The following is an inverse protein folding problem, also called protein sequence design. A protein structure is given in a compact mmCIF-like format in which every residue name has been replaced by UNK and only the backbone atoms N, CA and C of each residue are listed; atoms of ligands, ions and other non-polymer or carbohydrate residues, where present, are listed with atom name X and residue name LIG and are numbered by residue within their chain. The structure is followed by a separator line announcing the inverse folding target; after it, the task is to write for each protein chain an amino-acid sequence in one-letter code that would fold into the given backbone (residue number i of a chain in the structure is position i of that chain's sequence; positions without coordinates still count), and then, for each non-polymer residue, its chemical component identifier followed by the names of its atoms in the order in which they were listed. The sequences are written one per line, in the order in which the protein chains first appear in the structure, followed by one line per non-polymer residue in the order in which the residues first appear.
data_IF_229111582132
#
_entry.id   IF_229111582132
#
_cell.length_a   1.000
_cell.length_b   1.000
_cell.length_c   1.000
_cell.angle_alpha   90.00
_cell.angle_beta   90.00
_cell.angle_gamma   90.00
#
_symmetry.space_group_name_H-M   'P 1'
#
loop_
_entity.id
_entity.type
_entity.pdbx_description
1 polymer ?
#
# COMPACT_ATOMS: atom_id res chain seq x y z
N UNK A 1 -13.70 -2.18 -18.86
CA UNK A 1 -13.81 -3.11 -18.10
C UNK A 1 -13.42 -2.98 -17.01
N UNK A 2 -12.12 -2.66 -17.33
CA UNK A 2 -10.67 -2.25 -16.01
C UNK A 2 -10.25 -0.66 -16.49
N UNK A 3 -10.42 -0.29 -15.59
CA UNK A 3 -10.55 1.80 -15.74
C UNK A 3 -8.52 1.43 -15.05
N UNK A 4 -7.82 1.20 -14.50
CA UNK A 4 -6.90 1.03 -13.56
C UNK A 4 -6.03 -0.10 -13.16
N UNK A 5 -4.90 -0.79 -14.26
CA UNK A 5 -4.38 -1.31 -14.35
C UNK A 5 -3.39 -2.09 -13.03
N UNK A 6 -3.67 -1.12 -12.71
CA UNK A 6 -2.65 -1.16 -10.52
C UNK A 6 -3.58 -1.71 -9.78
N UNK A 7 -4.86 -1.78 -10.12
CA UNK A 7 -6.04 -2.06 -9.27
C UNK A 7 -6.34 -3.37 -9.86
N UNK A 8 -6.31 -4.23 -10.61
CA UNK A 8 -6.43 -5.16 -11.39
C UNK A 8 -5.97 -5.62 -12.66
N UNK A 9 -5.54 -7.23 -12.74
CA UNK A 9 -5.44 -7.80 -14.25
C UNK A 9 -6.67 -7.94 -15.10
N UNK A 10 -5.48 -7.09 -16.54
CA UNK A 10 -6.61 -7.75 -17.31
C UNK A 10 -6.00 -8.33 -18.79
N UNK A 11 -5.51 -9.09 -19.33
CA UNK A 11 -4.47 -9.18 -20.57
C UNK A 11 -5.73 -10.30 -21.41
N UNK A 12 -6.05 -10.28 -23.03
CA UNK A 12 -6.87 -10.90 -23.41
C UNK A 12 -6.37 -10.79 -25.04
N UNK A 13 -5.56 -12.12 -25.83
CA UNK A 13 -5.18 -12.33 -27.05
C UNK A 13 -5.44 -13.46 -28.03
N UNK A 14 -5.81 -13.72 -28.97
CA UNK A 14 -6.56 -14.42 -29.95
C UNK A 14 -4.93 -15.25 -30.86
N UNK A 15 -4.33 -16.17 -30.60
CA UNK A 15 -3.68 -16.58 -31.99
C UNK A 15 -3.59 -17.87 -32.44
N UNK A 16 -3.38 -17.98 -33.57
CA UNK A 16 -2.87 -19.29 -33.96
C UNK A 16 -1.77 -20.10 -34.06
N UNK A 17 -1.52 -21.15 -33.56
CA UNK A 17 -0.34 -21.93 -32.92
C UNK A 17 -0.87 -22.93 -33.65
N UNK A 18 0.18 -23.19 -34.25
CA UNK A 18 0.04 -25.27 -35.06
C UNK A 18 -1.20 -24.97 -35.59
N UNK A 19 -1.69 -24.51 -36.48
CA UNK A 19 -2.86 -24.64 -37.23
C UNK A 19 -4.34 -24.36 -36.57
N UNK A 20 -4.06 -24.11 -34.88
CA UNK A 20 -5.25 -24.19 -34.25
C UNK A 20 -5.17 -22.58 -33.32
N UNK A 21 -6.45 -22.35 -33.35
CA UNK A 21 -6.54 -21.21 -32.90
C UNK A 21 -6.75 -21.36 -31.26
N UNK A 22 -6.10 -20.15 -30.31
CA UNK A 22 -5.96 -20.23 -28.69
C UNK A 22 -6.35 -18.99 -28.24
N UNK A 23 -7.61 -18.58 -27.65
CA UNK A 23 -7.59 -17.91 -26.57
C UNK A 23 -6.67 -17.93 -25.65
N UNK A 24 -5.63 -16.84 -25.18
CA UNK A 24 -4.78 -16.76 -24.15
C UNK A 24 -4.91 -15.72 -23.04
N UNK A 25 -4.59 -15.85 -21.81
CA UNK A 25 -4.45 -14.16 -20.97
C UNK A 25 -4.94 -14.28 -19.75
N UNK A 26 -5.14 -13.35 -18.88
CA UNK A 26 -5.60 -13.82 -17.92
C UNK A 26 -6.79 -12.44 -16.80
N UNK A 27 -7.23 -12.62 -16.09
CA UNK A 27 -7.94 -11.65 -15.75
C UNK A 27 -8.17 -11.92 -13.56
N UNK A 28 -8.63 -10.83 -13.29
CA UNK A 28 -8.79 -11.09 -11.61
C UNK A 28 -10.10 -10.51 -11.67
N UNK A 29 -10.93 -10.35 -12.69
CA UNK A 29 -12.73 -10.07 -12.63
C UNK A 29 -13.24 -10.91 -13.38
N UNK A 30 -14.19 -11.74 -12.41
CA UNK A 30 -15.04 -12.95 -12.75
C UNK A 30 -15.74 -12.42 -14.20
N UNK A 31 -16.36 -11.34 -13.98
CA UNK A 31 -17.71 -10.98 -15.13
C UNK A 31 -16.87 -10.89 -16.27
N UNK A 32 -15.66 -10.14 -16.56
CA UNK A 32 -14.64 -10.07 -17.85
C UNK A 32 -14.02 -11.49 -18.08
N UNK A 33 -14.17 -12.41 -17.49
CA UNK A 33 -13.79 -13.77 -17.91
C UNK A 33 -15.09 -14.55 -18.47
N UNK A 34 -15.89 -14.60 -18.25
CA UNK A 34 -17.03 -15.03 -18.23
C UNK A 34 -17.47 -14.17 -19.45
N UNK A 35 -17.36 -12.82 -19.59
CA UNK A 35 -17.89 -11.83 -21.01
C UNK A 35 -16.75 -12.51 -22.06
N UNK A 36 -15.74 -12.83 -21.94
CA UNK A 36 -14.71 -13.58 -23.00
C UNK A 36 -14.81 -15.26 -23.75
N UNK A 37 -15.50 -15.97 -22.69
CA UNK A 37 -16.20 -16.99 -22.35
C UNK A 37 -17.28 -17.14 -23.60
N UNK A 38 -17.91 -16.07 -23.36
CA UNK A 38 -19.38 -16.09 -24.36
C UNK A 38 -18.87 -15.50 -25.56
N UNK A 39 -17.99 -14.65 -25.77
CA UNK A 39 -17.76 -13.99 -26.80
C UNK A 39 -16.76 -15.04 -27.93
N UNK A 40 -16.14 -15.95 -27.14
CA UNK A 40 -15.15 -17.00 -27.74
C UNK A 40 -16.44 -18.08 -28.67
N UNK A 41 -17.60 -18.31 -27.33
CA UNK A 41 -18.41 -19.48 -27.98
C UNK A 41 -18.97 -18.68 -29.24
N UNK A 42 -19.39 -17.42 -29.13
CA UNK A 42 -20.54 -16.71 -30.32
C UNK A 42 -19.85 -16.41 -31.84
N UNK A 43 -18.01 -15.76 -31.59
CA UNK A 43 -17.59 -15.94 -32.48
C UNK A 43 -16.75 -17.20 -33.27
N UNK A 44 -16.73 -18.41 -32.35
CA UNK A 44 -16.11 -19.69 -32.85
C UNK A 44 -17.00 -20.37 -32.62
N UNK A 45 -18.56 -20.65 -33.34
CA UNK A 45 -19.30 -21.17 -33.24
C UNK A 45 -18.99 -22.66 -33.78
N UNK A 46 -18.13 -22.87 -35.03
CA UNK A 46 -17.57 -23.54 -35.92
C UNK A 46 -16.06 -23.71 -35.95
N UNK A 47 -15.38 -23.20 -35.02
CA UNK A 47 -14.36 -23.19 -35.03
C UNK A 47 -13.48 -24.18 -33.83
N UNK A 48 -12.49 -25.08 -34.03
CA UNK A 48 -12.30 -25.21 -32.51
C UNK A 48 -10.84 -24.35 -32.31
N UNK A 49 -11.09 -23.79 -31.29
CA UNK A 49 -10.29 -23.14 -30.03
C UNK A 49 -10.18 -23.34 -28.86
N UNK A 50 -8.73 -23.53 -28.38
CA UNK A 50 -8.54 -24.14 -27.47
C UNK A 50 -8.23 -22.46 -26.08
N UNK A 51 -8.60 -23.25 -25.39
CA UNK A 51 -9.64 -21.59 -24.28
C UNK A 51 -7.74 -21.84 -23.13
N UNK A 52 -6.90 -20.87 -23.02
CA UNK A 52 -6.11 -20.89 -22.18
C UNK A 52 -6.17 -19.53 -21.86
N UNK A 53 -7.12 -18.50 -21.15
CA UNK A 53 -7.61 -17.68 -20.64
C UNK A 53 -8.18 -18.16 -19.11
N UNK A 54 -7.53 -17.39 -18.18
CA UNK A 54 -7.47 -17.91 -17.04
C UNK A 54 -7.58 -17.17 -15.80
N UNK A 55 -9.18 -17.55 -15.07
CA UNK A 55 -9.52 -16.45 -14.26
C UNK A 55 -8.61 -16.79 -12.51
N UNK A 56 -8.03 -15.23 -12.30
CA UNK A 56 -7.09 -15.40 -11.52
C UNK A 56 -8.08 -15.52 -10.33
N UNK A 57 -6.89 -16.11 -8.75
CA UNK A 57 -5.77 -16.42 -8.66
C UNK A 57 -5.51 -17.75 -9.65
N UNK A 58 -4.30 -18.02 -10.04
CA UNK A 58 -3.87 -19.14 -11.03
C UNK A 58 -4.43 -20.80 -10.41
N UNK A 59 -5.12 -21.34 -10.56
CA UNK A 59 -5.26 -22.67 -9.87
C UNK A 59 -4.26 -23.94 -9.72
N UNK A 60 -2.78 -22.95 -10.30
CA UNK A 60 -2.02 -23.89 -9.63
C UNK A 60 -1.11 -23.46 -8.53
N UNK A 61 -2.01 -22.27 -7.65
CA UNK A 61 -1.94 -22.30 -6.31
C UNK A 61 -2.69 -22.90 -5.62
N UNK A 62 -3.19 -23.69 -5.71
CA UNK A 62 -4.18 -24.76 -4.95
C UNK A 62 -4.91 -24.24 -4.00
N UNK A 63 -4.76 -24.36 -3.09
CA UNK A 63 -5.41 -23.71 -1.83
C UNK A 63 -4.39 -22.29 -1.02
N UNK A 64 -3.01 -22.16 -1.42
CA UNK A 64 -1.91 -21.38 -0.96
C UNK A 64 -2.31 -19.87 -1.91
N UNK A 65 -3.13 -19.35 -1.50
CA UNK A 65 -3.71 -18.48 -2.32
C UNK A 65 -3.55 -16.96 -1.43
N UNK A 66 -2.57 -17.44 -0.74
CA UNK A 66 -2.72 -15.71 0.42
C UNK A 66 -1.11 -16.14 1.05
N UNK A 67 -0.30 -14.61 1.04
CA UNK A 67 0.91 -14.61 1.46
C UNK A 67 0.71 -13.52 2.81
N UNK A 68 1.82 -14.11 4.01
CA UNK A 68 2.05 -12.73 5.05
C UNK A 68 3.39 -11.93 5.12
N UNK A 69 2.97 -10.90 5.26
CA UNK A 69 4.47 -10.43 4.32
C UNK A 69 5.50 -10.56 5.87
N UNK A 70 6.79 -10.97 5.87
CA UNK A 70 7.18 -11.59 7.05
C UNK A 70 8.75 -10.85 7.19
N UNK A 71 8.90 -9.77 6.72
CA UNK A 71 10.15 -8.97 6.63
C UNK A 71 9.52 -7.19 6.41
N UNK A 72 9.66 -6.61 7.26
CA UNK A 72 9.63 -5.19 8.00
C UNK A 72 8.84 -4.37 6.42
N UNK A 73 9.87 -4.15 5.24
CA UNK A 73 9.07 -3.65 4.54
C UNK A 73 9.70 -4.89 3.02
N UNK A 74 8.98 -4.86 2.12
CA UNK A 74 8.95 -5.93 1.22
C UNK A 74 8.92 -4.88 -0.20
N UNK A 75 9.61 -4.86 -1.54
CA UNK A 75 9.18 -4.01 -2.56
C UNK A 75 8.20 -4.87 -3.16
N UNK A 76 7.39 -4.25 -3.88
CA UNK A 76 6.02 -4.41 -4.85
C UNK A 76 6.67 -4.10 -6.21
N UNK A 77 6.85 -4.69 -7.61
CA UNK A 77 7.29 -4.24 -8.64
C UNK A 77 6.65 -4.57 -9.73
N UNK A 78 6.86 -3.59 -10.85
CA UNK A 78 5.77 -4.35 -11.79
C UNK A 78 5.81 -5.03 -12.86
N UNK A 79 7.50 -5.97 -12.44
CA UNK A 79 7.82 -7.06 -13.04
C UNK A 79 8.66 -8.33 -12.40
N UNK A 80 8.38 -9.60 -12.60
CA UNK A 80 8.90 -10.68 -11.79
C UNK A 80 10.62 -10.89 -11.57
N UNK A 81 11.13 -9.48 -11.15
CA UNK A 81 12.47 -9.50 -11.34
C UNK A 81 13.36 -8.30 -10.71
N UNK A 82 14.58 -8.18 -10.11
CA UNK A 82 15.00 -7.15 -9.03
C UNK A 82 15.31 -5.82 -9.70
N UNK A 83 15.21 -6.00 -10.86
CA UNK A 83 16.07 -5.09 -11.76
C UNK A 83 14.49 -3.84 -12.37
N UNK A 84 13.37 -4.43 -11.91
CA UNK A 84 12.09 -3.67 -12.72
C UNK A 84 11.54 -2.85 -11.43
N UNK A 85 11.18 -1.92 -11.82
CA UNK A 85 10.46 -0.45 -11.51
C UNK A 85 9.45 -0.95 -10.20
N UNK A 86 10.16 -0.60 -8.70
CA UNK A 86 9.61 -0.58 -8.04
C UNK A 86 8.19 0.29 -7.96
N UNK A 87 6.47 -0.34 -7.59
CA UNK A 87 5.36 0.08 -8.03
C UNK A 87 4.68 0.52 -6.82
N UNK A 88 5.37 0.09 -5.47
CA UNK A 88 4.36 -0.19 -4.04
C UNK A 88 5.75 -0.94 -2.72
N UNK A 89 5.70 -0.70 -1.84
CA UNK A 89 5.68 -1.11 -0.84
C UNK A 89 4.67 -2.15 0.40
N UNK A 90 4.88 -3.64 0.62
CA UNK A 90 4.12 -4.06 1.21
C UNK A 90 4.82 -4.10 2.57
N UNK A 91 4.31 -4.36 4.14
CA UNK A 91 4.83 -4.48 4.84
C UNK A 91 4.07 -5.34 5.92
N UNK A 92 5.49 -5.74 7.13
CA UNK A 92 5.34 -6.93 7.56
C UNK A 92 3.74 -7.25 8.62
N UNK A 93 3.44 -8.45 8.45
CA UNK A 93 1.92 -8.30 8.55
C UNK A 93 0.69 -8.62 7.83
N UNK A 94 1.21 -7.55 7.00
CA UNK A 94 0.08 -7.02 5.95
C UNK A 94 -0.29 -8.83 5.22
N UNK A 95 -1.49 -8.74 4.62
CA UNK A 95 -1.58 -9.84 4.27
C UNK A 95 -1.98 -9.44 2.67
N UNK A 96 -1.50 -10.25 1.97
CA UNK A 96 -1.86 -10.18 0.31
C UNK A 96 -2.20 -11.80 0.02
N UNK A 97 -3.55 -10.89 -0.93
CA UNK A 97 -3.70 -12.68 -2.50
C UNK A 97 -2.64 -13.11 -2.86
N UNK A 98 -2.82 -13.80 -3.93
CA UNK A 98 -1.41 -14.56 -4.34
C UNK A 98 -2.33 -14.95 -5.46
N UNK A 99 -1.87 -14.08 -6.97
CA UNK A 99 -2.79 -14.07 -8.01
C UNK A 99 -2.53 -15.41 -8.93
N UNK A 100 -0.59 -15.29 -8.90
CA UNK A 100 0.15 -16.74 -9.77
C UNK A 100 1.50 -16.54 -9.30
N UNK A 101 2.25 -17.10 -9.67
CA UNK A 101 3.54 -17.42 -9.02
C UNK A 101 4.46 -17.80 -10.19
N UNK A 102 5.95 -17.07 -10.85
CA UNK A 102 7.11 -17.51 -11.81
C UNK A 102 7.89 -16.72 -11.29
N UNK A 103 8.92 -17.57 -11.14
CA UNK A 103 10.62 -18.09 -10.99
C UNK A 103 11.20 -16.70 -9.61
N UNK A 104 10.30 -17.63 -8.75
CA UNK A 104 10.51 -17.04 -7.27
C UNK A 104 9.88 -15.86 -7.22
N UNK A 105 8.93 -15.56 -7.87
CA UNK A 105 7.98 -14.36 -7.78
C UNK A 105 6.46 -14.69 -7.43
N UNK A 106 6.09 -13.92 -6.82
CA UNK A 106 4.32 -13.82 -6.83
C UNK A 106 3.69 -12.50 -6.77
N UNK A 107 2.51 -12.58 -8.04
CA UNK A 107 1.88 -11.65 -8.52
C UNK A 107 0.89 -11.69 -7.48
N UNK A 108 0.79 -10.36 -6.40
CA UNK A 108 -0.12 -10.09 -5.77
C UNK A 108 -1.20 -9.09 -5.51
N UNK A 109 -2.07 -8.99 -4.75
CA UNK A 109 -2.90 -7.69 -4.55
C UNK A 109 -3.13 -7.48 -3.31
N UNK A 110 -2.66 -6.47 -3.18
CA UNK A 110 -2.93 -5.83 -1.39
C UNK A 110 -4.42 -6.23 -0.95
N UNK A 111 -4.30 -5.53 0.42
CA UNK A 111 -6.27 -5.39 1.26
C UNK A 111 -6.96 -4.03 0.24
N UNK A 112 -5.76 -3.20 -0.52
CA UNK A 112 -6.22 -1.94 -0.98
C UNK A 112 -6.42 -2.01 -2.68
N UNK A 113 -6.13 -3.31 -2.71
CA UNK A 113 -6.50 -3.87 -4.37
C UNK A 113 -5.25 -3.78 -5.22
N UNK A 114 -4.02 -3.46 -5.02
CA UNK A 114 -2.96 -2.60 -5.50
C UNK A 114 -2.18 -3.72 -6.18
N UNK A 115 -1.89 -4.39 -7.41
CA UNK A 115 -1.10 -5.01 -8.06
C UNK A 115 0.17 -5.14 -8.23
N UNK A 116 0.88 -5.77 -7.78
CA UNK A 116 2.18 -6.02 -8.18
C UNK A 116 3.12 -7.56 -7.75
N UNK A 117 4.31 -7.47 -7.85
CA UNK A 117 5.04 -8.54 -7.72
C UNK A 117 6.02 -8.80 -6.67
N UNK A 118 6.03 -9.41 -5.78
CA UNK A 118 6.38 -9.47 -4.34
C UNK A 118 7.95 -10.91 -4.97
N UNK A 119 8.48 -10.36 -4.28
CA UNK A 119 10.04 -11.93 -4.07
C UNK A 119 8.95 -13.00 -2.87
N UNK A 120 9.31 -14.07 -3.17
CA UNK A 120 9.13 -15.16 -2.07
C UNK A 120 9.65 -14.89 -0.93
N UNK A 121 11.06 -14.46 -1.08
CA UNK A 121 11.44 -14.19 0.12
C UNK A 121 11.02 -13.31 1.24
N UNK A 122 10.27 -12.36 0.64
CA UNK A 122 9.10 -11.65 1.54
C UNK A 122 7.53 -12.00 1.92
N UNK A 123 8.00 -13.25 1.79
CA UNK A 123 6.12 -13.94 2.09
C UNK A 123 6.05 -15.47 3.35
N UNK A 124 5.50 -15.04 3.87
CA UNK A 124 5.30 -16.29 4.79
C UNK A 124 3.84 -16.82 4.22
N UNK A 125 4.14 -17.70 2.78
CA UNK A 125 2.76 -18.67 1.95
C UNK A 125 1.82 -19.51 2.99
N UNK A 126 0.23 -19.14 2.97
CA UNK A 126 -0.55 -19.85 3.40
C UNK A 126 -1.57 -19.92 2.82
N UNK A 127 -2.27 -21.18 3.15
CA UNK A 127 -4.03 -21.09 2.51
C UNK A 127 -4.81 -19.65 3.67
N UNK A 128 -6.38 -20.19 3.38
CA UNK A 128 -7.24 -19.51 4.22
C UNK A 128 -6.94 -19.65 5.69
N UNK A 129 -7.09 -20.80 6.07
CA UNK A 129 -7.24 -21.18 7.40
C UNK A 129 -5.61 -20.46 8.39
N UNK A 130 -4.46 -20.37 7.49
CA UNK A 130 -3.70 -19.80 8.23
C UNK A 130 -3.34 -18.19 8.10
N UNK A 131 -3.92 -17.64 7.50
CA UNK A 131 -4.79 -16.03 7.08
C UNK A 131 -5.86 -16.05 8.10
N UNK A 132 -6.05 -16.86 8.41
CA UNK A 132 -7.62 -16.60 9.37
C UNK A 132 -6.62 -16.20 10.96
N UNK A 133 -5.96 -17.61 11.39
CA UNK A 133 -5.54 -17.76 12.60
C UNK A 133 -4.15 -16.55 12.50
N UNK A 134 -3.32 -15.95 11.57
CA UNK A 134 -2.55 -15.04 11.74
C UNK A 134 -3.35 -13.33 11.96
N UNK A 135 -4.72 -13.26 11.16
CA UNK A 135 -5.48 -12.35 11.52
C UNK A 135 -6.27 -11.94 12.88
N UNK A 136 -6.69 -13.61 13.53
CA UNK A 136 -7.10 -13.55 14.62
C UNK A 136 -5.74 -13.43 15.91
N UNK A 137 -4.76 -13.42 15.84
CA UNK A 137 -3.56 -13.70 16.67
C UNK A 137 -2.86 -12.04 16.54
N UNK A 138 -2.97 -11.89 15.17
CA UNK A 138 -2.02 -10.17 15.44
C UNK A 138 -2.82 -9.02 15.81
N UNK A 139 -2.71 -9.02 16.38
CA UNK A 139 -3.19 -7.77 17.33
C UNK A 139 -2.34 -6.47 17.65
N UNK A 140 -1.31 -6.48 17.44
CA UNK A 140 -0.48 -5.34 17.61
C UNK A 140 0.08 -4.46 16.74
N UNK A 141 -0.15 -3.02 16.26
CA UNK A 141 0.35 -2.89 15.23
C UNK A 141 1.87 -1.29 16.24
N UNK A 142 3.20 -1.45 14.95
CA UNK A 142 4.00 -1.08 15.68
C UNK A 142 3.67 0.27 15.50
N UNK A 143 3.84 1.55 16.04
CA UNK A 143 3.65 2.64 15.93
C UNK A 143 4.99 3.98 16.09
N UNK A 144 6.14 2.94 16.27
CA UNK A 144 7.49 3.58 16.36
C UNK A 144 7.86 3.92 14.65
N UNK A 145 8.88 4.99 14.44
CA UNK A 145 9.83 5.09 12.79
C UNK A 145 10.29 3.84 12.68
N UNK A 146 10.72 3.48 13.23
CA UNK A 146 12.02 2.17 13.11
C UNK A 146 12.69 1.88 14.78
N UNK A 147 12.80 0.25 14.50
CA UNK A 147 13.27 -0.31 15.54
C UNK A 147 14.07 -1.75 15.33
N UNK A 148 14.05 -2.57 16.36
CA UNK A 148 15.03 -3.89 16.17
C UNK A 148 14.30 -4.95 17.05
N UNK A 149 13.61 -6.11 16.40
CA UNK A 149 13.66 -7.42 16.97
C UNK A 149 14.48 -8.47 17.20
N UNK A 150 15.04 -8.14 18.47
CA UNK A 150 15.99 -8.68 18.88
C UNK A 150 16.06 -10.18 19.73
N UNK A 151 17.37 -10.76 19.06
CA UNK A 151 17.16 -12.48 19.65
C UNK A 151 17.16 -12.32 20.87
N UNK A 152 17.50 -11.89 22.11
CA UNK A 152 17.32 -11.57 23.76
C UNK A 152 16.93 -10.48 23.91
N UNK A 153 16.52 -10.62 25.20
CA UNK A 153 15.78 -8.97 25.82
C UNK A 153 16.79 -7.83 26.12
N UNK A 154 17.90 -7.96 25.08
CA UNK A 154 18.64 -7.27 25.93
C UNK A 154 19.48 -6.09 24.40
N UNK A 155 19.55 -4.87 24.58
CA UNK A 155 19.78 -3.88 23.69
C UNK A 155 20.93 -4.32 23.16
N UNK A 156 22.13 -5.41 23.38
CA UNK A 156 23.34 -5.51 22.49
C UNK A 156 23.24 -7.04 22.14
N UNK A 157 21.99 -7.59 21.88
CA UNK A 157 21.62 -8.97 21.46
C UNK A 157 21.76 -8.61 20.32
N UNK A 158 21.67 -9.97 19.02
CA UNK A 158 21.72 -9.62 17.96
C UNK A 158 20.36 -9.14 17.19
N UNK A 159 20.06 -8.43 16.20
CA UNK A 159 18.31 -8.26 15.90
C UNK A 159 18.31 -9.78 14.94
N UNK A 160 16.90 -9.73 14.90
CA UNK A 160 16.47 -11.08 13.84
C UNK A 160 15.61 -10.37 13.20
N UNK A 161 15.45 -9.23 13.01
CA UNK A 161 14.42 -8.35 12.44
C UNK A 161 14.49 -7.05 12.69
N UNK A 162 14.09 -5.96 11.77
CA UNK A 162 13.79 -4.23 11.59
C UNK A 162 12.35 -4.70 11.97
N UNK A 163 11.16 -3.40 12.20
CA UNK A 163 10.30 -3.05 12.25
C UNK A 163 9.86 -1.69 12.48
N UNK A 164 9.13 -1.51 11.34
CA UNK A 164 8.75 0.00 10.95
C UNK A 164 7.07 0.28 11.32
N UNK A 165 6.79 1.90 11.19
CA UNK A 165 5.20 2.09 11.14
C UNK A 165 4.52 1.04 10.73
N UNK A 166 4.02 1.23 11.31
CA UNK A 166 2.26 0.26 10.49
C UNK A 166 2.47 -1.26 10.53
N UNK A 167 3.76 -1.93 11.09
CA UNK A 167 3.91 -3.17 10.83
C UNK A 167 2.91 -3.75 11.62
N UNK A 168 2.06 -5.22 11.90
CA UNK A 168 1.34 -5.76 12.43
C UNK A 168 2.40 -7.36 12.91
N UNK A 169 2.38 -7.33 14.14
CA UNK A 169 2.76 -8.48 14.90
C UNK A 169 1.71 -9.43 15.91
N UNK A 170 2.39 -10.44 16.22
CA UNK A 170 1.76 -10.87 17.52
C UNK A 170 2.80 -10.30 18.52
N UNK A 171 1.91 -9.89 19.74
CA UNK A 171 2.74 -9.81 20.57
C UNK A 171 2.28 -10.25 22.29
N UNK A 172 3.12 -10.33 22.74
CA UNK A 172 3.21 -11.40 24.42
C UNK A 172 3.80 -10.52 25.39
N UNK A 173 3.37 -10.29 26.70
CA UNK A 173 4.54 -9.36 27.49
C UNK A 173 5.36 -10.50 28.06
N UNK A 174 6.51 -9.96 27.87
CA UNK A 174 7.53 -10.41 28.23
C UNK A 174 8.06 -10.52 30.26
N UNK A 175 8.56 -9.09 29.99
CA UNK A 175 8.44 -8.31 31.51
C UNK A 175 8.15 -7.03 31.42
N UNK A 176 8.52 -6.32 32.31
CA UNK A 176 7.73 -4.46 32.30
C UNK A 176 8.62 -4.09 30.80
N UNK A 177 10.25 -4.16 30.55
CA UNK A 177 10.29 -3.03 29.25
C UNK A 177 10.11 -4.25 27.77
N UNK A 178 9.81 -5.21 28.15
CA UNK A 178 9.75 -6.22 26.62
C UNK A 178 8.83 -6.99 26.37
N UNK A 179 8.34 -7.11 25.25
CA UNK A 179 7.35 -7.71 24.88
C UNK A 179 7.96 -9.25 23.97
N UNK A 180 7.72 -10.40 23.97
CA UNK A 180 7.57 -11.47 22.93
C UNK A 180 6.63 -11.40 21.61
N UNK A 181 7.76 -11.08 20.62
CA UNK A 181 7.31 -10.59 19.10
C UNK A 181 7.44 -12.04 18.50
N UNK A 182 5.95 -12.40 17.79
CA UNK A 182 6.22 -13.54 16.56
C UNK A 182 5.84 -13.16 15.67
N UNK A 183 6.73 -13.11 14.52
CA UNK A 183 6.86 -13.03 13.12
C UNK A 183 6.17 -13.99 12.04
N UNK A 184 5.61 -13.58 11.20
CA UNK A 184 4.42 -14.47 10.29
C UNK A 184 4.99 -15.98 10.06
N UNK A 185 6.51 -16.01 9.98
CA UNK A 185 7.39 -17.13 9.15
C UNK A 185 7.25 -17.87 10.35
N UNK A 186 7.28 -18.02 12.15
CA UNK A 186 7.45 -18.64 13.25
C UNK A 186 8.49 -17.91 13.96
N UNK A 187 9.48 -16.94 13.01
CA UNK A 187 10.79 -16.60 14.07
C UNK A 187 10.01 -15.46 15.49
N UNK A 188 10.41 -15.82 15.95
CA UNK A 188 10.24 -15.20 17.69
C UNK A 188 11.89 -14.22 18.52
N UNK A 189 11.39 -13.13 18.95
CA UNK A 189 12.22 -12.17 19.11
C UNK A 189 11.81 -11.26 20.27
N UNK A 190 12.56 -10.07 21.09
CA UNK A 190 12.10 -9.28 21.60
C UNK A 190 12.08 -7.90 21.34
N UNK A 191 10.88 -7.13 21.70
CA UNK A 191 10.45 -6.02 20.68
C UNK A 191 10.82 -5.35 22.52
N UNK A 192 11.09 -3.46 22.34
CA UNK A 192 11.51 -2.38 23.74
C UNK A 192 9.73 -2.30 23.57
N UNK A 193 8.87 -2.37 24.76
CA UNK A 193 7.68 -2.09 24.99
C UNK A 193 7.08 -0.35 24.74
N UNK A 194 7.66 0.19 24.28
CA UNK A 194 7.91 1.98 23.79
C UNK A 194 7.13 2.43 22.61
N UNK A 195 6.52 1.41 21.79
CA UNK A 195 6.05 1.49 20.90
C UNK A 195 4.58 0.66 20.17
N UNK A 196 3.97 -0.39 20.79
CA UNK A 196 3.40 -1.29 20.57
C UNK A 196 2.18 -0.74 20.80
N UNK A 197 0.44 -0.42 19.99
CA UNK A 197 -0.49 -0.54 20.27
C UNK A 197 -1.66 -1.15 19.59
N UNK A 198 -2.68 -1.49 20.27
CA UNK A 198 -3.52 -2.59 19.75
C UNK A 198 -3.94 -1.90 18.56
N UNK A 199 -4.65 -2.74 17.49
CA UNK A 199 -5.02 -3.30 16.29
C UNK A 199 -6.74 -2.49 16.66
N UNK A 200 -7.15 -1.88 16.77
CA UNK A 200 -8.44 -1.25 17.54
C UNK A 200 -9.00 -0.87 18.59
N UNK A 201 -7.81 0.02 18.84
CA UNK A 201 -8.12 0.58 20.20
C UNK A 201 -8.50 2.19 20.06
N UNK A 202 -8.46 2.66 18.83
CA UNK A 202 -8.71 3.83 17.91
C UNK A 202 -10.48 3.56 17.58
N UNK A 203 -11.62 4.12 18.54
CA UNK A 203 -12.85 4.24 18.37
C UNK A 203 -13.09 5.19 16.95
N UNK A 204 -14.05 3.84 15.92
CA UNK A 204 -13.97 3.85 14.33
C UNK A 204 -14.35 5.36 13.86
N UNK A 205 -14.65 6.53 15.13
CA UNK A 205 -15.29 8.00 14.82
C UNK A 205 -14.32 9.24 15.09
N UNK A 206 -13.21 8.82 15.71
CA UNK A 206 -12.20 9.82 16.07
C UNK A 206 -11.18 10.51 14.46
N UNK A 207 -11.66 10.75 13.38
CA UNK A 207 -10.59 11.87 12.75
C UNK A 207 -10.23 12.79 13.64
N UNK A 208 -9.02 12.54 13.97
CA UNK A 208 -7.89 13.98 14.28
C UNK A 208 -7.43 14.63 13.47
N UNK A 209 -7.34 15.54 13.20
CA UNK A 209 -6.26 16.01 12.24
C UNK A 209 -4.80 16.41 13.00
N UNK A 210 -5.32 16.62 14.17
CA UNK A 210 -3.73 16.82 15.12
C UNK A 210 -2.91 15.43 15.10
N UNK A 211 -3.87 14.16 15.12
CA UNK A 211 -3.28 13.27 14.93
C UNK A 211 -2.18 12.96 13.76
N UNK A 212 -3.02 13.13 12.55
CA UNK A 212 -2.62 13.46 11.47
C UNK A 212 -1.23 14.18 11.06
N UNK A 213 -1.30 15.18 11.71
CA UNK A 213 -0.56 16.36 11.71
C UNK A 213 1.26 15.67 12.37
N UNK A 214 0.54 15.07 13.33
CA UNK A 214 1.93 15.02 14.23
C UNK A 214 2.42 13.97 14.15
N UNK A 215 1.63 12.95 13.23
CA UNK A 215 2.18 11.43 12.75
C UNK A 215 3.01 12.17 11.34
N UNK A 216 2.23 13.24 10.41
CA UNK A 216 3.28 13.18 9.41
C UNK A 216 4.69 14.29 9.86
N UNK A 217 4.36 15.00 10.43
CA UNK A 217 5.79 15.94 11.13
C UNK A 217 6.68 14.95 11.29
N UNK A 218 6.10 13.79 12.83
CA UNK A 218 7.59 12.54 12.85
C UNK A 218 7.81 12.26 11.18
N UNK A 219 7.42 12.32 10.35
CA UNK A 219 8.13 11.69 9.59
C UNK A 219 9.21 12.90 8.25
N UNK A 220 9.51 14.19 9.02
CA UNK A 220 10.00 15.39 8.19
C UNK A 220 11.72 14.81 8.35
N UNK A 221 12.12 15.09 6.69
CA UNK A 221 13.40 14.61 6.19
C UNK A 221 13.87 12.88 6.26
N UNK A 222 12.59 12.67 5.55
CA UNK A 222 12.80 10.60 5.15
C UNK A 222 13.03 11.50 3.59
N UNK A 223 14.34 10.45 3.50
CA UNK A 223 14.43 10.75 2.09
C UNK A 223 13.62 10.27 0.85
N UNK A 224 13.15 10.87 -0.29
CA UNK A 224 12.12 10.47 -1.72
C UNK A 224 12.95 8.65 -2.02
N UNK A 225 11.48 8.16 -2.02
CA UNK A 225 11.59 6.75 -2.68
C UNK A 225 11.05 6.48 -3.45
N UNK A 226 11.04 6.07 -5.00
CA UNK A 226 10.05 5.93 -6.16
C UNK A 226 9.33 4.78 -5.53
N UNK A 227 8.09 4.82 -5.26
CA UNK A 227 6.86 3.59 -5.40
C UNK A 227 6.94 3.06 -3.76
N UNK A 228 8.07 4.26 -2.59
CA UNK A 228 7.82 3.77 -1.03
C UNK A 228 6.72 3.96 -0.36
N UNK A 229 6.65 3.13 0.65
CA UNK A 229 5.33 3.48 1.18
C UNK A 229 5.48 3.04 2.74
N UNK A 230 7.09 3.16 2.82
CA UNK A 230 7.03 3.17 4.48
C UNK A 230 8.21 4.23 4.87
N UNK A 231 8.29 4.37 6.38
CA UNK A 231 9.33 4.64 7.17
C UNK A 231 10.92 4.93 6.53
N UNK A 232 11.25 3.65 6.02
CA UNK A 232 12.61 3.61 5.22
C UNK A 232 12.46 4.46 3.95
N UNK A 233 11.61 4.68 3.45
CA UNK A 233 11.70 5.85 2.23
C UNK A 233 10.37 5.98 1.55
N UNK A 234 9.73 7.20 1.21
CA UNK A 234 8.14 7.15 0.52
C UNK A 234 7.94 8.22 -0.61
N UNK A 235 7.04 7.52 -1.55
CA UNK A 235 6.68 9.11 -2.37
C UNK A 235 5.83 9.80 -2.06
N UNK A 236 5.05 10.38 -2.80
CA UNK A 236 4.12 11.40 -2.04
C UNK A 236 3.10 11.02 -2.00
N UNK A 237 2.27 9.45 -2.79
CA UNK A 237 1.10 8.92 -2.24
C UNK A 237 1.63 8.29 -1.26
N UNK A 238 2.76 7.65 -1.16
CA UNK A 238 3.17 6.64 0.28
C UNK A 238 2.87 7.49 1.40
N UNK A 239 3.56 8.70 1.50
CA UNK A 239 3.60 9.52 2.81
C UNK A 239 2.82 9.42 3.03
N UNK A 240 1.71 9.96 2.22
CA UNK A 240 0.00 10.42 2.63
C UNK A 240 -0.45 8.95 3.21
N UNK A 241 -0.24 7.91 2.28
CA UNK A 241 -0.88 6.61 2.75
C UNK A 241 -0.44 6.22 4.06
N UNK A 242 1.10 6.27 4.43
CA UNK A 242 1.68 5.86 5.31
C UNK A 242 1.21 6.44 6.44
N UNK A 243 1.27 8.21 7.03
CA UNK A 243 0.01 9.08 8.03
C UNK A 243 -0.98 8.67 8.21
N UNK A 244 -1.82 8.38 6.83
CA UNK A 244 -3.52 8.21 7.13
C UNK A 244 -3.67 6.77 7.87
N UNK A 245 -2.55 6.01 7.45
CA UNK A 245 -2.83 4.36 7.72
C UNK A 245 -2.16 4.11 8.95
N UNK A 246 -1.37 5.11 9.96
CA UNK A 246 -1.13 5.85 11.17
C UNK A 246 -1.92 6.11 12.56
N UNK A 247 -3.61 6.49 11.54
CA UNK A 247 -4.32 6.91 11.98
C UNK A 247 -5.63 6.14 11.67
N UNK A 248 -5.34 4.77 11.25
CA UNK A 248 -6.56 4.15 10.66
C UNK A 248 -7.42 4.17 9.86
N UNK A 249 -6.76 5.20 8.78
CA UNK A 249 -7.69 5.60 8.03
C UNK A 249 -6.78 5.26 6.49
N UNK A 250 -7.80 4.26 5.72
CA UNK A 250 -7.60 3.98 4.51
C UNK A 250 -7.46 4.49 3.58
N UNK A 251 -6.67 4.90 2.46
CA UNK A 251 -6.69 5.75 1.72
C UNK A 251 -6.14 4.98 0.26
N UNK A 252 -6.47 5.35 -1.34
CA UNK A 252 -5.41 4.17 -2.27
C UNK A 252 -4.01 4.64 -1.85
N UNK A 253 -3.31 3.90 -2.88
CA UNK A 253 -1.89 3.96 -2.77
C UNK A 253 -1.32 5.32 -3.88
N UNK A 254 -2.15 5.36 -4.83
CA UNK A 254 -2.06 6.49 -6.15
C UNK A 254 -2.16 7.57 -5.92
N UNK A 255 -1.25 8.82 -5.67
CA UNK A 255 -2.14 10.68 -5.75
C UNK A 255 -3.65 10.84 -6.80
N UNK A 256 -3.14 10.14 -7.82
CA UNK A 256 -4.17 9.96 -8.57
C UNK A 256 -5.79 8.87 -8.40
N UNK A 257 -5.32 8.02 -7.50
CA UNK A 257 -6.35 7.17 -7.22
C UNK A 257 -7.05 8.28 -5.21
N UNK A 258 -6.15 8.87 -4.73
CA UNK A 258 -6.65 9.31 -3.74
C UNK A 258 -7.12 10.78 -4.07
N UNK A 259 -7.12 11.06 -4.57
CA UNK A 259 -7.72 12.55 -5.97
C UNK A 259 -9.41 12.11 -6.17
N UNK A 260 -10.05 10.84 -5.76
CA UNK A 260 -11.22 10.70 -6.52
C UNK A 260 -11.82 10.16 -5.11
N UNK A 261 -10.83 9.84 -4.15
CA UNK A 261 -11.49 9.84 -2.62
C UNK A 261 -12.27 10.85 -1.87
N UNK A 262 -12.97 11.12 -0.70
CA UNK A 262 -13.32 12.23 -0.12
C UNK A 262 -14.66 13.05 -0.61
N UNK A 263 -14.61 14.37 0.11
CA UNK A 263 -15.38 15.22 -0.34
C UNK A 263 -14.35 16.53 -0.89
N UNK A 264 -15.04 17.08 -2.46
CA UNK A 264 -14.35 18.55 -3.06
C UNK A 264 -13.68 19.67 -1.87
N UNK A 265 -13.45 20.13 -1.84
CA UNK A 265 -13.21 21.50 -0.89
C UNK A 265 -12.78 22.25 -1.84
N UNK A 266 -13.52 23.38 -2.38
CA UNK A 266 -12.96 24.49 -3.08
C UNK A 266 -12.63 26.04 -2.11
N UNK A 267 -11.13 26.33 -2.10
CA UNK A 267 -10.25 27.08 -1.22
C UNK A 267 -11.44 28.39 -1.44
N UNK A 268 -11.62 29.34 -0.23
CA UNK A 268 -12.01 30.42 -0.02
C UNK A 268 -10.78 31.32 -0.17
N UNK A 269 -11.55 32.64 -0.54
CA UNK A 269 -10.52 33.47 -1.14
C UNK A 269 -8.85 33.95 -0.16
N UNK A 270 -9.44 33.65 0.93
CA UNK A 270 -8.46 33.63 1.90
C UNK A 270 -8.10 32.26 2.24
N UNK A 271 -8.32 31.06 2.19
CA UNK A 271 -7.74 29.90 2.58
C UNK A 271 -7.99 29.21 3.68
N UNK A 272 -9.13 30.29 4.30
CA UNK A 272 -9.73 30.07 5.78
C UNK A 272 -10.02 28.35 5.97
N UNK A 273 -10.79 27.97 5.28
CA UNK A 273 -11.78 26.82 4.68
C UNK A 273 -11.08 25.28 4.70
N UNK A 274 -9.81 25.64 4.26
CA UNK A 274 -8.50 24.46 4.20
C UNK A 274 -7.98 24.26 5.77
N UNK A 275 -8.63 22.81 5.99
CA UNK A 275 -7.99 22.62 7.73
C UNK A 275 -7.20 21.46 7.28
N UNK A 276 -6.08 21.60 8.44
CA UNK A 276 -5.10 20.39 8.96
C UNK A 276 -5.95 18.84 8.46
N UNK A 277 -4.88 18.40 7.65
CA UNK A 277 -5.18 17.06 7.39
C UNK A 277 -5.95 16.99 6.27
N UNK A 278 -6.26 17.87 5.60
CA UNK A 278 -7.15 18.10 3.97
C UNK A 278 -5.88 17.31 2.70
N UNK A 279 -5.87 17.03 2.21
CA UNK A 279 -5.11 16.42 0.79
C UNK A 279 -5.37 17.65 -0.13
N UNK A 280 -3.94 18.36 -0.55
CA UNK A 280 -4.11 19.28 -1.79
C UNK A 280 -2.93 18.43 -2.93
N UNK A 281 -3.94 18.80 -4.05
CA UNK A 281 -3.22 17.45 -5.38
C UNK A 281 -2.79 18.86 -6.00
N UNK A 282 -1.51 18.35 -6.72
CA UNK A 282 -0.77 19.17 -7.35
C UNK A 282 -0.64 18.66 -8.84
N UNK A 283 -0.56 19.02 -9.78
CA UNK A 283 -0.34 18.46 -11.22
C UNK A 283 -0.30 19.29 -12.49
N UNK A 284 -0.43 19.00 -13.40
CA UNK A 284 -1.00 19.74 -14.88
C UNK A 284 -1.82 19.14 -15.62
N UNK A 285 -2.67 20.03 -16.24
CA UNK A 285 -3.43 20.06 -17.41
C UNK A 285 -5.16 18.26 -16.84
N UNK A 286 -5.21 18.14 -15.06
CA UNK A 286 -6.05 17.64 -14.66
C UNK A 286 -5.52 16.17 -14.59
N UNK A 287 -3.85 16.14 -14.86
CA UNK A 287 -3.30 14.87 -14.55
C UNK A 287 -2.85 15.29 -13.17
N UNK A 288 -3.20 14.72 -11.88
CA UNK A 288 -2.32 14.69 -11.04
C UNK A 288 -1.27 13.95 -10.68
N UNK A 289 -0.14 14.06 -10.61
CA UNK A 289 1.17 14.07 -10.36
C UNK A 289 1.33 13.90 -8.82
N UNK A 290 1.03 14.52 -7.96
CA UNK A 290 1.58 15.10 -6.68
C UNK A 290 0.49 14.99 -5.39
N UNK A 291 1.27 14.77 -4.32
CA UNK A 291 0.07 14.79 -3.27
C UNK A 291 0.71 15.64 -1.83
N UNK A 292 0.29 16.34 -1.28
CA UNK A 292 0.28 16.46 0.19
C UNK A 292 -0.03 16.86 1.28
N UNK A 293 0.17 16.96 2.46
CA UNK A 293 -0.95 17.41 3.30
C UNK A 293 -1.34 18.39 4.26
N UNK A 294 -2.46 19.16 4.18
CA UNK A 294 -2.62 20.57 4.55
C UNK A 294 -1.71 20.86 6.19
N UNK A 295 -1.47 22.19 6.60
CA UNK A 295 -1.21 21.80 7.92
C UNK A 295 -2.28 22.85 8.12
N UNK A 296 -2.93 23.78 7.40
CA UNK A 296 -3.95 24.58 7.10
C UNK A 296 -3.49 25.60 6.55
N UNK A 297 -4.81 26.23 5.97
CA UNK A 297 -4.66 27.43 5.36
C UNK A 297 -3.73 27.17 3.36
N UNK A 298 -2.64 28.07 3.56
CA UNK A 298 -1.53 27.81 2.25
C UNK A 298 -0.34 26.64 2.79
N UNK A 299 -0.11 26.31 3.79
CA UNK A 299 0.76 25.86 4.68
C UNK A 299 0.07 24.19 4.06
N UNK A 300 1.30 22.99 3.83
CA UNK A 300 1.51 21.86 3.89
C UNK A 300 2.61 20.99 3.79
N UNK A 301 2.55 19.94 4.63
CA UNK A 301 3.69 18.70 4.84
C UNK A 301 3.75 17.75 3.57
N UNK A 302 4.56 17.58 2.24
CA UNK A 302 4.50 16.63 1.36
C UNK A 302 5.85 15.56 1.29
N UNK A 303 5.92 14.55 0.86
CA UNK A 303 7.57 14.61 0.27
C UNK A 303 7.34 14.73 -1.26
N UNK A 304 8.70 15.75 -1.15
CA UNK A 304 9.22 16.52 -2.34
C UNK A 304 10.79 15.96 -2.92
N UNK A 305 11.33 15.57 -1.78
CA UNK A 305 12.77 15.03 -2.34
C UNK A 305 13.20 14.56 -0.79
N UNK A 306 12.53 15.14 0.19
CA UNK A 306 12.36 14.83 1.77
C UNK A 306 11.18 14.82 1.85
N UNK A 307 10.65 14.52 2.78
CA UNK A 307 9.58 15.12 3.70
C UNK A 307 9.71 16.50 4.24
N UNK A 308 9.35 17.36 4.08
CA UNK A 308 9.40 18.32 4.70
C UNK A 308 7.87 19.88 4.40
N UNK A 309 8.01 20.31 4.51
CA UNK A 309 7.14 21.87 4.69
C UNK A 309 7.18 22.84 3.68
N UNK A 310 6.09 22.84 3.14
CA UNK A 310 6.26 24.04 2.04
C UNK A 310 4.58 24.88 2.12
N UNK A 311 4.89 26.25 1.75
CA UNK A 311 3.42 27.09 1.95
C UNK A 311 3.40 27.36 0.12
N UNK A 312 2.06 27.86 0.02
CA UNK A 312 1.40 28.47 -1.17
C UNK A 312 1.13 30.02 -0.99
N UNK A 313 1.69 30.05 -0.23
CA UNK A 313 1.52 31.74 -0.03
C UNK A 313 2.96 32.23 0.18
N UNK A 314 2.92 33.52 -0.98
CA UNK A 314 4.17 33.84 -1.17
C UNK A 314 5.21 34.49 -0.49
N UNK A 315 4.53 35.15 0.23
CA UNK A 315 5.18 36.13 1.96
C UNK A 315 5.68 35.23 2.75
N UNK A 316 5.13 33.59 2.77
CA UNK A 316 6.04 32.93 3.41
C UNK A 316 7.44 32.38 3.25
N UNK A 317 8.28 32.28 4.06
CA UNK A 317 9.82 32.30 3.99
C UNK A 317 9.88 30.84 3.65
N UNK A 318 9.06 29.38 3.73
CA UNK A 318 9.03 28.36 2.44
C UNK A 318 8.35 28.40 1.30
N UNK A 319 8.07 29.27 0.56
CA UNK A 319 7.14 29.26 -0.44
C UNK A 319 7.46 28.40 -0.97
N UNK A 320 6.53 27.74 -2.08
CA UNK A 320 6.89 27.10 -3.38
C UNK A 320 5.86 27.70 -4.65
N UNK A 321 7.12 28.18 -5.49
CA UNK A 321 6.35 28.61 -6.36
C UNK A 321 6.23 27.50 -7.44
N UNK A 322 6.52 26.58 -7.54
CA UNK A 322 6.09 25.68 -8.19
C UNK A 322 5.16 24.48 -7.95
N UNK A 323 5.13 24.69 -6.55
CA UNK A 323 3.38 23.94 -6.36
C UNK A 323 2.29 25.13 -6.26
N UNK A 324 2.74 26.36 -6.13
CA UNK A 324 1.48 27.12 -6.29
C UNK A 324 0.98 27.04 -8.04
N UNK A 325 2.09 27.03 -8.98
CA UNK A 325 1.71 26.93 -9.99
C UNK A 325 1.08 25.87 -11.07
N UNK A 326 1.31 24.70 -10.10
CA UNK A 326 0.48 23.04 -10.03
C UNK A 326 -0.27 22.70 -9.54
N UNK A 327 -0.90 23.71 -8.23
CA UNK A 327 -2.04 23.24 -7.84
C UNK A 327 -2.87 23.32 -8.78
N UNK A 328 -4.10 21.87 -8.05
CA UNK A 328 -4.75 21.73 -8.79
C UNK A 328 -6.00 21.91 -7.82
N UNK A 329 -6.35 21.19 -6.92
CA UNK A 329 -7.40 20.90 -6.08
C UNK A 329 -6.94 20.36 -4.65
N UNK A 330 -8.17 20.53 -3.73
CA UNK A 330 -8.09 20.56 -2.94
C UNK A 330 -9.10 19.27 -2.42
N UNK A 331 -8.80 17.56 -1.37
CA UNK A 331 -10.06 16.79 -0.74
C UNK A 331 -9.94 16.84 0.84
N UNK A 332 -11.25 16.63 1.22
CA UNK A 332 -11.14 16.65 2.69
C UNK A 332 -11.66 15.15 2.93
N UNK A 333 -10.85 13.97 3.26
CA UNK A 333 -10.97 12.97 3.95
C UNK A 333 -11.56 12.89 4.96
N UNK A 334 -12.84 12.48 4.83
CA UNK A 334 -13.84 12.18 5.66
C UNK A 334 -14.15 10.75 6.79
N UNK A 335 -13.66 10.35 7.83
CA UNK A 335 -14.96 8.88 8.48
C UNK A 335 -15.70 8.74 7.51
N UNK A 336 -16.02 7.62 6.72
CA UNK A 336 -16.95 7.04 6.18
C UNK A 336 -17.93 6.25 7.79
#
# INVERSE_FOLDING_TARGET
YINDGSLSVFSADIDKINNRWVIKGETTDSSAYESILRLKDSLFKDTDIKNNFILLPDPALDDKVFGIVNVSVTPMREEPRHSSQMVDQAIMGNIVRLLKYDNSWYLVQTHYDYVGWINRSGLFITNESGKNNWKEKADKTFTGMQNLIRSEPDNNSLPISDIVLNNIVISEPYDNDWSLIHLPDGRKGYLKNVSLEYINNKSENNFDSNNIISEAKRMMGIPYLWGGNSTKGNDCSGFTQTVFKANDIQIPRDARQQALVGVPILPSDNWSNILPGDLLFFGKKNRVTHVGISLGQKDFIHQGGKVDINSLDESSPNFSSGRLKSFLFVRRIVSQ
#
